data_IF_030416574623
#
_entry.id   IF_030416574623
#
_cell.length_a   1.000
_cell.length_b   1.000
_cell.length_c   1.000
_cell.angle_alpha   90.00
_cell.angle_beta   90.00
_cell.angle_gamma   90.00
#
_symmetry.space_group_name_H-M   'P 1'
#
loop_
_entity.id
_entity.type
_entity.pdbx_description
1 polymer ?
#
# COMPACT_ATOMS: atom_id res chain seq x y z
N UNK A 1 31.17 -11.07 -0.52
CA UNK A 1 31.32 -11.08 0.73
C UNK A 1 30.06 -11.19 1.89
N UNK A 2 29.11 -10.44 0.79
CA UNK A 2 27.69 -10.38 2.11
C UNK A 2 26.47 -11.09 0.91
N UNK A 3 26.81 -11.19 0.29
CA UNK A 3 25.33 -11.64 -0.50
C UNK A 3 26.13 -13.26 -0.26
N UNK A 4 27.16 -13.56 -0.75
CA UNK A 4 27.86 -15.11 -0.35
C UNK A 4 27.27 -15.62 1.08
N UNK A 5 27.21 -14.41 1.97
CA UNK A 5 27.25 -14.69 3.59
C UNK A 5 25.23 -15.32 3.25
N UNK A 6 24.52 -14.66 2.76
CA UNK A 6 23.54 -15.12 2.25
C UNK A 6 23.21 -16.42 1.77
N UNK A 7 24.11 -16.86 1.00
CA UNK A 7 23.67 -18.27 0.08
C UNK A 7 24.36 -19.23 1.19
N UNK A 8 26.06 -18.95 2.32
CA UNK A 8 26.35 -19.71 3.07
C UNK A 8 25.15 -19.84 4.71
N UNK A 9 24.42 -19.29 4.72
CA UNK A 9 23.13 -19.13 5.80
C UNK A 9 22.35 -19.73 5.48
N UNK A 10 21.97 -20.42 4.39
CA UNK A 10 20.26 -20.52 3.64
C UNK A 10 19.95 -21.57 3.96
N UNK A 11 20.90 -23.20 4.41
CA UNK A 11 20.73 -24.31 4.83
C UNK A 11 19.15 -24.79 4.22
N UNK A 12 19.30 -24.41 2.97
CA UNK A 12 17.66 -24.52 2.05
C UNK A 12 17.58 -26.52 2.53
N UNK A 13 16.90 -27.00 3.77
CA UNK A 13 16.15 -27.79 3.08
C UNK A 13 15.32 -28.26 2.06
N UNK A 14 15.52 -28.84 1.53
CA UNK A 14 14.79 -29.05 0.18
C UNK A 14 13.61 -29.30 0.56
N UNK A 15 12.40 -28.42 0.03
CA UNK A 15 11.28 -27.90 -0.15
C UNK A 15 10.90 -28.17 -1.28
N UNK A 16 9.60 -29.43 -1.01
CA UNK A 16 9.10 -29.73 -2.12
C UNK A 16 7.90 -28.62 -2.28
N UNK A 17 7.64 -28.99 -3.89
CA UNK A 17 6.56 -28.16 -4.82
C UNK A 17 5.18 -27.96 -4.03
N UNK A 18 5.07 -28.83 -2.95
CA UNK A 18 3.82 -28.62 -2.42
C UNK A 18 3.87 -27.88 -0.98
N UNK A 19 4.94 -27.75 -0.43
CA UNK A 19 5.14 -26.98 0.28
C UNK A 19 5.19 -25.28 0.08
N UNK A 20 4.80 -24.86 -1.06
CA UNK A 20 5.01 -23.54 -1.39
C UNK A 20 3.62 -23.23 -1.51
N UNK A 21 2.61 -24.19 -1.63
CA UNK A 21 1.48 -23.64 -2.06
C UNK A 21 0.36 -23.73 -0.42
N UNK A 22 1.77 -23.99 0.56
CA UNK A 22 0.59 -24.03 2.01
C UNK A 22 0.53 -22.39 2.29
N UNK A 23 -0.40 -21.93 2.08
CA UNK A 23 -0.52 -20.52 3.10
C UNK A 23 -0.05 -20.21 4.04
N UNK A 24 -0.32 -21.51 4.84
CA UNK A 24 0.40 -21.11 6.12
C UNK A 24 1.74 -21.17 6.54
N UNK A 25 2.63 -21.86 5.97
CA UNK A 25 3.94 -22.29 5.62
C UNK A 25 4.59 -20.91 4.52
N UNK A 26 3.71 -20.51 4.06
CA UNK A 26 4.52 -19.05 2.94
C UNK A 26 4.26 -18.08 3.97
N UNK A 27 3.26 -17.44 4.75
CA UNK A 27 3.15 -16.47 5.22
C UNK A 27 4.09 -16.25 6.29
N UNK A 28 4.75 -18.22 7.04
CA UNK A 28 5.63 -17.89 8.08
C UNK A 28 6.90 -17.76 7.54
N UNK A 29 7.36 -18.17 6.35
CA UNK A 29 8.40 -18.27 5.62
C UNK A 29 8.80 -16.85 4.92
N UNK A 30 7.19 -16.35 4.56
CA UNK A 30 7.43 -14.69 4.56
C UNK A 30 7.68 -13.82 5.68
N UNK A 31 7.21 -13.79 6.80
CA UNK A 31 7.14 -13.52 8.23
C UNK A 31 8.94 -13.57 8.26
N UNK A 32 9.07 -14.87 8.73
CA UNK A 32 10.46 -15.18 9.10
C UNK A 32 11.95 -14.22 8.25
N UNK A 33 11.52 -14.22 6.56
CA UNK A 33 11.91 -13.71 5.59
C UNK A 33 11.79 -12.36 5.96
N UNK A 34 11.07 -11.43 6.28
CA UNK A 34 10.60 -9.87 6.22
C UNK A 34 11.32 -9.70 7.60
N UNK A 35 11.29 -10.46 8.56
CA UNK A 35 12.15 -10.07 10.09
C UNK A 35 13.86 -10.05 9.77
N UNK A 36 14.57 -10.92 9.18
CA UNK A 36 15.37 -11.01 8.82
C UNK A 36 16.08 -9.81 7.74
N UNK A 37 15.17 -9.69 6.90
CA UNK A 37 15.68 -8.22 6.23
C UNK A 37 15.55 -7.27 6.57
N UNK A 38 14.77 -6.72 7.95
CA UNK A 38 14.60 -5.86 8.63
C UNK A 38 16.04 -5.83 9.25
N UNK A 39 17.01 -6.89 9.74
CA UNK A 39 18.01 -6.83 10.56
C UNK A 39 18.53 -6.31 9.46
N UNK A 40 18.69 -6.55 8.33
CA UNK A 40 20.02 -6.62 7.22
C UNK A 40 20.22 -5.10 6.75
N UNK A 41 18.43 -4.93 6.89
CA UNK A 41 18.78 -3.43 5.94
C UNK A 41 17.43 -2.24 7.14
N UNK A 42 18.77 -1.20 7.48
CA UNK A 42 17.25 -0.22 8.09
C UNK A 42 16.37 0.23 7.94
N UNK A 43 15.19 0.19 8.16
CA UNK A 43 13.87 1.11 7.88
C UNK A 43 13.99 1.94 6.93
N UNK A 44 15.26 3.08 7.18
CA UNK A 44 15.58 4.05 5.93
C UNK A 44 16.47 3.71 4.99
N UNK A 45 16.94 2.71 4.91
CA UNK A 45 17.78 2.23 4.33
C UNK A 45 17.36 2.46 2.69
N UNK A 46 18.17 2.75 1.51
CA UNK A 46 17.54 3.02 0.43
C UNK A 46 18.74 1.87 -0.48
N UNK A 47 18.11 1.42 -1.04
CA UNK A 47 18.77 0.64 -1.86
C UNK A 47 19.11 1.04 -3.46
N UNK A 48 20.04 0.79 -3.30
CA UNK A 48 21.46 1.30 -4.29
C UNK A 48 20.51 0.09 -5.89
N UNK A 49 20.70 1.08 -6.77
CA UNK A 49 20.71 0.17 -8.39
C UNK A 49 21.75 -0.87 -8.32
N UNK A 50 22.55 -1.05 -7.43
CA UNK A 50 23.37 -2.43 -7.51
C UNK A 50 22.51 -3.39 -6.28
N UNK A 51 22.33 -2.98 -5.79
CA UNK A 51 21.61 -4.22 -4.55
C UNK A 51 20.52 -4.34 -5.09
N UNK A 52 19.07 -3.97 -5.84
CA UNK A 52 18.08 -3.49 -6.75
C UNK A 52 18.34 -4.85 -7.78
N UNK A 53 19.38 -4.61 -8.96
CA UNK A 53 20.14 -5.33 -9.55
C UNK A 53 20.50 -6.97 -8.44
N UNK A 54 21.11 -6.94 -7.94
CA UNK A 54 21.39 -8.67 -7.15
C UNK A 54 19.97 -9.20 -7.03
N UNK A 55 19.45 -8.77 -6.33
CA UNK A 55 17.32 -8.75 -5.89
C UNK A 55 16.90 -9.56 -7.05
N UNK A 56 16.97 -8.44 -8.41
CA UNK A 56 16.55 -9.24 -9.14
C UNK A 56 17.32 -10.42 -9.95
N UNK A 57 18.69 -10.43 -10.19
CA UNK A 57 19.57 -11.56 -10.49
C UNK A 57 18.25 -13.28 -9.34
N UNK A 58 18.46 -12.94 -8.13
CA UNK A 58 18.03 -13.88 -6.85
C UNK A 58 16.63 -14.32 -7.49
N UNK A 59 15.69 -13.27 -7.80
CA UNK A 59 14.56 -13.38 -8.25
C UNK A 59 14.31 -14.39 -9.85
N UNK A 60 15.32 -13.78 -10.64
CA UNK A 60 15.60 -14.92 -11.86
C UNK A 60 15.51 -16.16 -11.64
N UNK A 61 17.20 -16.38 -10.57
CA UNK A 61 17.34 -17.76 -10.37
C UNK A 61 16.55 -18.55 -9.21
N UNK A 62 15.50 -18.28 -8.96
CA UNK A 62 14.34 -18.90 -8.14
C UNK A 62 12.80 -18.90 -8.86
N UNK A 63 12.83 -18.42 -10.34
CA UNK A 63 11.93 -19.03 -11.53
C UNK A 63 11.03 -17.81 -11.19
N UNK A 64 10.81 -16.43 -10.59
CA UNK A 64 10.12 -15.54 -10.74
C UNK A 64 10.08 -14.38 -11.96
N UNK A 65 9.72 -14.15 -12.35
CA UNK A 65 9.45 -13.19 -13.57
C UNK A 65 8.89 -11.93 -13.09
N UNK A 66 9.32 -10.64 -13.74
CA UNK A 66 9.25 -9.25 -14.08
C UNK A 66 7.66 -8.84 -14.76
N UNK A 67 6.70 -8.41 -13.78
CA UNK A 67 5.41 -8.62 -14.39
C UNK A 67 5.00 -6.84 -13.44
N UNK A 68 6.11 -5.92 -13.86
CA UNK A 68 5.78 -4.73 -13.65
C UNK A 68 5.01 -3.76 -14.92
N UNK A 69 3.88 -3.54 -14.56
CA UNK A 69 3.24 -3.00 -15.95
C UNK A 69 3.48 -1.61 -16.14
N UNK A 70 4.13 -0.70 -15.50
CA UNK A 70 4.47 0.23 -15.80
C UNK A 70 6.18 1.06 -16.02
N UNK A 71 6.52 1.76 -16.83
CA UNK A 71 7.61 2.22 -17.40
C UNK A 71 8.48 2.36 -15.27
N UNK A 72 9.64 2.97 -15.75
CA UNK A 72 10.44 3.28 -14.68
C UNK A 72 10.16 4.37 -14.55
N UNK A 73 9.93 5.33 -15.50
CA UNK A 73 9.90 6.68 -15.08
C UNK A 73 8.63 7.07 -14.48
N UNK A 74 7.89 6.18 -14.07
CA UNK A 74 6.10 6.19 -13.45
C UNK A 74 6.37 5.87 -12.25
N UNK A 75 7.03 4.74 -12.13
CA UNK A 75 7.95 4.24 -10.59
C UNK A 75 8.80 3.50 -10.64
N UNK A 76 9.29 3.97 -8.81
CA UNK A 76 10.73 2.64 -9.04
C UNK A 76 10.19 1.35 -8.14
N UNK A 77 8.78 1.48 -8.20
CA UNK A 77 8.38 -0.06 -7.55
C UNK A 77 8.37 -0.97 -8.52
N UNK A 78 8.67 -2.37 -8.58
CA UNK A 78 8.47 -3.26 -9.21
C UNK A 78 7.57 -4.94 -9.05
N UNK A 79 6.80 -5.06 -9.77
CA UNK A 79 6.30 -6.44 -9.27
C UNK A 79 6.58 -7.73 -9.70
N UNK A 80 6.66 -8.55 -9.15
CA UNK A 80 7.46 -9.82 -9.73
C UNK A 80 6.41 -11.49 -8.98
N UNK A 81 6.23 -12.00 -9.80
CA UNK A 81 5.70 -13.51 -9.64
C UNK A 81 6.28 -14.92 -9.99
N UNK A 82 6.34 -15.52 -9.30
CA UNK A 82 6.65 -17.31 -9.53
C UNK A 82 5.91 -18.49 -10.98
N UNK A 83 4.71 -17.52 -10.81
CA UNK A 83 3.69 -17.55 -11.73
C UNK A 83 4.06 -18.23 -13.13
N UNK A 84 3.50 -19.69 -13.71
CA UNK A 84 3.82 -20.10 -14.81
C UNK A 84 3.15 -19.18 -16.08
N UNK A 85 2.31 -19.00 -15.31
CA UNK A 85 1.39 -17.75 -16.69
C UNK A 85 1.46 -16.58 -16.56
N UNK A 86 2.76 -15.92 -16.00
CA UNK A 86 3.34 -14.56 -16.03
C UNK A 86 2.96 -13.66 -17.07
N UNK A 87 2.70 -14.06 -17.98
CA UNK A 87 2.54 -13.33 -19.23
C UNK A 87 0.85 -12.73 -18.71
N UNK A 88 0.29 -13.73 -18.76
CA UNK A 88 -1.14 -13.44 -18.71
C UNK A 88 -1.22 -12.44 -17.07
N UNK A 89 -0.79 -12.50 -16.05
CA UNK A 89 -0.60 -11.22 -15.13
C UNK A 89 0.06 -10.42 -15.18
N UNK A 90 1.13 -10.24 -16.12
CA UNK A 90 1.85 -8.82 -16.86
C UNK A 90 0.18 -8.37 -17.89
N UNK A 91 -0.06 -8.57 -18.68
CA UNK A 91 -1.42 -8.23 -19.48
C UNK A 91 -2.46 -8.13 -18.46
N UNK A 92 -3.19 -8.65 -17.15
CA UNK A 92 -3.48 -8.08 -16.44
C UNK A 92 -3.11 -6.84 -15.48
N UNK A 93 -2.14 -6.90 -15.18
CA UNK A 93 -1.67 -5.78 -13.98
C UNK A 93 -1.57 -4.76 -14.94
N UNK A 94 -0.86 -4.91 -16.63
CA UNK A 94 -0.89 -3.46 -17.65
C UNK A 94 -2.16 -2.97 -17.98
N UNK A 95 -3.04 -3.96 -17.80
CA UNK A 95 -4.93 -3.60 -17.79
C UNK A 95 -5.26 -2.54 -16.44
N UNK A 96 -5.24 -2.98 -15.51
CA UNK A 96 -5.36 -2.29 -14.16
C UNK A 96 -4.73 -1.06 -14.39
N UNK A 97 -3.66 -0.43 -14.81
CA UNK A 97 -2.52 0.38 -14.87
C UNK A 97 -3.59 1.28 -15.65
N UNK A 98 -3.76 0.88 -16.89
CA UNK A 98 -4.07 1.90 -18.15
C UNK A 98 -5.58 2.04 -18.07
N UNK A 99 -6.32 1.72 -17.12
CA UNK A 99 -7.88 1.74 -16.37
C UNK A 99 -7.62 2.56 -14.98
N UNK A 100 -6.45 2.79 -14.65
CA UNK A 100 -6.56 3.62 -13.27
C UNK A 100 -6.49 2.47 -11.75
N UNK A 101 -7.11 1.17 -12.16
CA UNK A 101 -7.36 0.76 -11.03
C UNK A 101 -6.23 0.07 -10.24
N UNK A 102 -5.30 0.42 -10.81
CA UNK A 102 -3.48 -0.16 -10.07
C UNK A 102 -3.01 1.40 -10.34
N UNK A 103 -2.33 1.82 -9.29
CA UNK A 103 -1.59 2.92 -8.79
C UNK A 103 -0.01 2.48 -9.17
N UNK A 104 1.10 3.36 -9.62
CA UNK A 104 2.24 3.04 -9.81
C UNK A 104 3.15 3.34 -8.40
N UNK A 105 2.70 4.24 -7.48
CA UNK A 105 3.02 4.00 -6.53
C UNK A 105 1.85 3.83 -4.97
N UNK A 106 2.08 3.49 -4.27
CA UNK A 106 1.43 2.77 -3.28
C UNK A 106 1.22 4.32 -2.56
N UNK A 107 0.01 4.87 -2.77
CA UNK A 107 -0.51 5.86 -2.04
C UNK A 107 -0.74 5.90 -0.88
N UNK A 108 0.42 6.34 0.27
CA UNK A 108 -0.56 6.38 1.75
C UNK A 108 -2.04 6.86 1.94
N UNK A 109 -2.78 5.62 2.07
CA UNK A 109 -4.04 6.17 2.48
C UNK A 109 -4.46 7.21 3.08
N UNK A 110 -3.40 7.29 4.03
CA UNK A 110 -3.62 8.02 5.28
C UNK A 110 -3.27 9.60 4.59
N UNK A 111 -2.64 9.86 3.70
CA UNK A 111 -2.18 10.93 2.87
C UNK A 111 -3.25 11.45 2.42
N UNK A 112 -4.02 10.12 1.71
CA UNK A 112 -5.53 10.75 0.71
C UNK A 112 -6.50 10.80 1.75
N UNK A 113 -6.83 10.15 2.86
CA UNK A 113 -8.15 10.72 3.68
C UNK A 113 -7.35 11.79 4.35
N UNK A 114 -6.27 12.42 4.83
CA UNK A 114 -5.51 13.25 5.73
C UNK A 114 -6.39 14.43 4.47
N UNK A 115 -5.93 14.55 3.45
CA UNK A 115 -6.03 15.38 2.51
C UNK A 115 -7.68 15.72 2.37
N UNK A 116 -8.02 15.02 1.94
CA UNK A 116 -10.05 14.87 2.07
C UNK A 116 -10.44 15.27 3.22
N UNK A 117 -10.07 15.05 4.70
CA UNK A 117 -10.35 15.41 5.45
C UNK A 117 -10.18 17.05 6.19
N UNK A 118 -8.88 17.29 5.40
CA UNK A 118 -8.39 18.88 5.52
C UNK A 118 -9.23 19.64 4.70
N UNK A 119 -9.22 19.49 3.12
CA UNK A 119 -9.94 20.00 2.52
C UNK A 119 -11.27 19.87 3.07
N UNK A 120 -12.21 18.90 3.81
CA UNK A 120 -13.14 19.07 4.09
C UNK A 120 -13.56 20.14 5.38
N UNK A 121 -13.07 20.21 6.36
CA UNK A 121 -12.61 20.78 7.64
C UNK A 121 -12.15 21.95 6.76
N UNK A 122 -11.43 22.54 5.49
CA UNK A 122 -11.70 24.18 5.08
C UNK A 122 -12.18 24.90 4.66
N UNK A 123 -13.38 23.67 4.03
CA UNK A 123 -14.67 23.86 3.30
C UNK A 123 -15.97 24.38 4.28
N UNK A 124 -15.73 23.82 5.66
CA UNK A 124 -16.56 24.21 6.79
C UNK A 124 -16.26 24.90 7.39
N UNK A 125 -14.78 25.83 7.35
CA UNK A 125 -14.23 26.91 8.05
C UNK A 125 -14.77 28.31 6.84
N UNK A 126 -14.93 27.62 5.54
CA UNK A 126 -14.79 28.77 4.52
C UNK A 126 -15.96 29.29 3.65
N UNK A 127 -16.92 28.27 4.10
CA UNK A 127 -18.58 28.31 3.91
C UNK A 127 -18.84 29.72 4.22
N UNK A 128 -18.94 31.01 3.64
CA UNK A 128 -19.65 32.00 3.36
C UNK A 128 -21.52 32.07 4.17
N UNK A 129 -22.27 30.87 3.55
CA UNK A 129 -23.36 31.00 4.28
C UNK A 129 -23.90 30.97 5.95
N UNK A 130 -22.94 30.93 6.91
CA UNK A 130 -23.01 30.81 7.74
C UNK A 130 -23.25 29.02 8.83
N UNK A 131 -23.72 29.31 9.90
CA UNK A 131 -23.59 28.17 10.48
C UNK A 131 -24.12 27.18 9.89
N UNK A 132 -25.54 27.42 8.68
CA UNK A 132 -26.61 26.65 8.07
C UNK A 132 -25.78 26.06 6.99
N UNK A 133 -24.99 26.56 6.71
CA UNK A 133 -24.39 25.87 5.33
C UNK A 133 -22.98 25.17 5.88
N UNK A 134 -22.73 25.39 6.46
CA UNK A 134 -21.60 24.42 7.71
C UNK A 134 -22.77 23.22 7.65
N UNK A 135 -24.22 23.21 8.18
CA UNK A 135 -24.75 21.80 8.81
C UNK A 135 -25.33 21.50 7.11
N UNK A 136 -25.58 22.02 6.85
CA UNK A 136 -25.66 20.86 4.86
C UNK A 136 -24.69 20.16 4.44
N UNK A 137 -23.51 20.61 4.34
CA UNK A 137 -22.58 20.15 4.01
C UNK A 137 -22.19 19.12 5.27
N UNK A 138 -22.25 18.97 6.44
CA UNK A 138 -22.08 17.94 6.75
C UNK A 138 -22.95 17.01 7.20
N UNK A 139 -24.47 17.25 7.38
CA UNK A 139 -25.14 16.29 6.95
C UNK A 139 -25.56 15.08 6.15
N UNK A 140 -25.08 15.51 4.85
CA UNK A 140 -24.60 14.74 4.07
C UNK A 140 -24.15 13.39 4.58
N UNK A 141 -22.84 13.75 5.26
CA UNK A 141 -21.93 12.65 5.91
C UNK A 141 -22.49 12.14 7.23
N UNK A 142 -22.82 12.86 8.62
CA UNK A 142 -23.20 12.83 9.49
C UNK A 142 -24.04 11.72 10.47
N UNK A 143 -24.59 10.56 9.88
CA UNK A 143 -25.33 9.51 10.06
C UNK A 143 -24.00 8.57 9.43
N UNK A 144 -23.80 8.41 8.58
CA UNK A 144 -22.44 7.24 8.33
C UNK A 144 -21.55 7.41 8.63
N UNK A 145 -20.79 8.40 9.78
CA UNK A 145 -19.92 8.32 10.88
C UNK A 145 -19.99 8.70 12.45
N UNK A 146 -19.20 8.34 13.08
CA UNK A 146 -19.39 8.08 14.31
C UNK A 146 -19.04 9.88 15.39
N UNK A 147 -19.83 9.90 16.11
CA UNK A 147 -18.98 10.85 16.77
C UNK A 147 -17.77 11.53 17.11
N UNK A 148 -17.36 10.66 17.53
CA UNK A 148 -16.06 10.74 17.88
C UNK A 148 -15.04 10.75 16.82
N UNK A 149 -15.38 10.04 15.58
CA UNK A 149 -14.78 10.09 13.97
C UNK A 149 -14.59 11.61 13.55
N UNK A 150 -16.20 12.42 13.29
CA UNK A 150 -16.72 13.53 13.18
C UNK A 150 -15.54 14.83 14.18
N UNK A 151 -15.69 14.49 14.97
CA UNK A 151 -14.78 15.37 16.15
C UNK A 151 -13.61 15.40 15.85
N UNK A 152 -12.91 13.89 15.85
CA UNK A 152 -11.27 14.06 15.82
C UNK A 152 -10.79 14.27 14.68
N UNK A 153 -11.56 14.14 13.03
CA UNK A 153 -11.55 14.50 12.10
C UNK A 153 -11.37 15.82 11.65
N UNK A 154 -12.57 16.67 12.04
CA UNK A 154 -12.89 18.00 11.62
C UNK A 154 -13.35 18.86 12.65
N UNK A 155 -12.91 18.75 13.31
CA UNK A 155 -12.75 19.54 15.16
C UNK A 155 -13.83 20.39 15.10
N UNK A 156 -15.16 19.40 14.89
CA UNK A 156 -16.46 20.49 15.18
C UNK A 156 -17.23 19.97 16.29
N UNK A 157 -18.06 20.86 17.01
CA UNK A 157 -18.83 20.53 18.28
C UNK A 157 -20.24 19.70 18.03
N UNK A 158 -20.43 18.98 19.08
CA UNK A 158 -21.47 17.82 19.22
C UNK A 158 -22.68 18.89 18.96
N UNK A 159 -22.90 19.85 19.35
CA UNK A 159 -23.91 20.49 19.01
C UNK A 159 -24.21 20.87 17.46
N UNK A 160 -23.14 20.84 16.54
CA UNK A 160 -23.17 21.10 15.42
C UNK A 160 -23.78 20.08 14.57
N UNK A 161 -22.83 18.83 15.10
CA UNK A 161 -23.03 16.84 14.64
C UNK A 161 -24.20 16.82 14.82
N UNK A 162 -24.99 17.27 16.19
CA UNK A 162 -26.33 17.06 16.45
C UNK A 162 -27.67 17.51 15.50
N UNK A 163 -27.10 18.91 15.27
CA UNK A 163 -28.22 19.86 14.25
C UNK A 163 -27.96 19.15 12.55
N UNK A 164 -26.78 18.86 12.23
CA UNK A 164 -26.63 18.25 11.00
C UNK A 164 -26.96 16.69 10.90
N UNK A 165 -27.58 16.35 11.70
CA UNK A 165 -28.05 14.79 11.62
C UNK A 165 -29.32 14.62 11.67
N UNK A 166 -30.04 15.84 12.25
CA UNK A 166 -31.87 16.74 12.01
C UNK A 166 -31.98 16.91 10.67
N UNK A 167 -31.01 17.37 10.11
CA UNK A 167 -31.52 17.58 8.81
C UNK A 167 -31.31 17.07 7.42
#
# INVERSE_FOLDING_TARGET
>A
MEVEKIYCTLKLRSYSLSDWNNDVLMKEVYSYHLNNLKQLYPLDHKFSERELNAWRIMFRNIGCHDVTPFLKQDSKYEFWTRSLNHNIEKNVLKQLYEFGFLMSQPVNFYDVSNIFWNCFQESLITNKKGDDGKQRILSIIANDFKYEELQKQLSVSNDLISKARIH
#
